data_IF_451364023119
#
_entry.id   IF_451364023119
#
_cell.length_a   1.000
_cell.length_b   1.000
_cell.length_c   1.000
_cell.angle_alpha   90.00
_cell.angle_beta   90.00
_cell.angle_gamma   90.00
#
_symmetry.space_group_name_H-M   'P 1'
#
loop_
_entity.id
_entity.type
_entity.pdbx_description
1 polymer ?
#
# COMPACT_ATOMS: atom_id res chain seq x y z
N UNK A 1 -0.38 -11.79 -5.26
CA UNK A 1 0.15 -10.78 -3.97
C UNK A 1 -0.23 -10.93 -3.05
N UNK A 2 -1.67 -10.81 -2.60
CA UNK A 2 -1.91 -11.16 -1.00
C UNK A 2 -3.53 -10.32 -0.63
N UNK A 3 -3.93 -10.54 0.41
CA UNK A 3 -5.20 -9.81 1.00
C UNK A 3 -4.60 -8.45 1.35
N UNK A 4 -5.27 -7.14 0.84
CA UNK A 4 -4.93 -6.12 0.71
C UNK A 4 -5.98 -5.47 2.17
N UNK A 5 -5.12 -4.91 2.79
CA UNK A 5 -5.73 -4.90 4.25
C UNK A 5 -6.43 -3.39 4.50
N UNK A 6 -5.94 -2.43 3.56
CA UNK A 6 -6.41 -0.89 3.09
C UNK A 6 -5.88 -0.56 1.88
N UNK A 7 -6.67 0.06 1.07
CA UNK A 7 -6.35 1.14 0.64
C UNK A 7 -7.05 2.24 0.12
N UNK A 8 -6.20 3.36 -0.22
CA UNK A 8 -6.70 4.93 -0.21
C UNK A 8 -6.08 5.56 -1.52
N UNK A 9 -6.81 6.40 -2.20
CA UNK A 9 -6.71 7.09 -3.43
C UNK A 9 -6.67 7.84 -2.89
N UNK A 10 -5.34 8.81 -3.35
CA UNK A 10 -5.31 10.45 -2.41
C UNK A 10 -5.79 11.42 -3.95
N UNK A 11 -6.52 12.34 -3.54
CA UNK A 11 -7.56 13.04 -4.73
C UNK A 11 -6.96 14.53 -4.86
N UNK A 12 -6.36 14.96 -3.34
CA UNK A 12 -6.17 16.64 -3.32
C UNK A 12 -4.48 16.54 -3.30
N UNK A 13 -3.80 15.21 -3.46
CA UNK A 13 -2.32 15.56 -3.55
C UNK A 13 -2.10 15.61 -5.29
N UNK A 14 -1.15 16.45 -5.66
CA UNK A 14 -0.43 16.22 -6.81
C UNK A 14 0.28 14.88 -6.79
N UNK A 15 0.27 14.18 -8.59
CA UNK A 15 0.74 13.11 -8.26
C UNK A 15 0.27 11.80 -8.38
N UNK A 16 -1.15 11.55 -8.18
CA UNK A 16 -1.74 10.77 -8.31
C UNK A 16 -1.48 8.94 -7.36
N UNK A 17 -0.93 9.23 -6.22
CA UNK A 17 -0.85 9.25 -5.18
C UNK A 17 -1.93 7.88 -4.57
N UNK A 18 -1.34 6.55 -4.58
CA UNK A 18 -1.84 5.17 -4.26
C UNK A 18 -1.31 4.76 -3.13
N UNK A 19 -2.31 4.43 -2.15
CA UNK A 19 -1.21 3.94 -0.60
C UNK A 19 -2.35 2.83 -0.34
N UNK A 20 -1.53 1.81 -0.49
CA UNK A 20 -1.50 0.27 -0.48
C UNK A 20 -1.19 -0.09 1.03
N UNK A 21 -1.49 -1.32 1.74
CA UNK A 21 -1.12 -1.67 3.08
C UNK A 21 -1.96 -3.53 2.60
N UNK A 22 -1.15 -4.05 3.00
CA UNK A 22 -0.94 -5.64 2.95
C UNK A 22 -1.27 -6.29 4.01
N UNK A 23 -1.81 -7.70 4.17
CA UNK A 23 -1.67 -8.05 5.13
C UNK A 23 -0.12 -8.44 5.59
N UNK A 24 0.67 -9.19 4.59
CA UNK A 24 2.21 -9.91 4.32
C UNK A 24 3.16 -8.82 3.75
N UNK A 25 4.34 -8.85 4.11
CA UNK A 25 5.35 -8.43 3.14
C UNK A 25 5.48 -8.77 2.02
N UNK A 26 5.69 -10.18 1.68
CA UNK A 26 5.78 -10.59 0.76
C UNK A 26 4.94 -10.14 -1.01
N UNK A 27 3.45 -9.97 -0.18
CA UNK A 27 2.53 -9.82 -0.77
C UNK A 27 2.87 -8.06 -1.14
N UNK A 28 3.54 -7.38 -0.55
CA UNK A 28 3.72 -6.24 -0.70
C UNK A 28 4.39 -5.85 -1.82
N UNK A 29 5.57 -6.85 -1.71
CA UNK A 29 7.01 -6.86 -2.69
C UNK A 29 6.16 -7.89 -3.81
N UNK A 30 5.30 -8.33 -3.74
CA UNK A 30 5.42 -9.08 -4.95
C UNK A 30 4.25 -8.00 -5.87
N UNK A 31 3.62 -7.13 -5.19
CA UNK A 31 2.46 -5.99 -5.99
C UNK A 31 3.58 -4.95 -6.69
N UNK A 32 4.69 -3.87 -5.52
CA UNK A 32 5.62 -3.33 -6.21
C UNK A 32 6.60 -3.80 -7.18
N UNK A 33 6.67 -5.36 -7.28
CA UNK A 33 7.61 -5.91 -8.54
C UNK A 33 6.81 -5.95 -9.59
N UNK A 34 5.16 -6.06 -9.80
CA UNK A 34 4.59 -6.22 -10.77
C UNK A 34 4.10 -4.54 -11.30
N UNK A 35 3.70 -3.74 -10.64
CA UNK A 35 3.61 -2.49 -10.74
C UNK A 35 4.16 -1.17 -11.15
N UNK A 36 5.53 -1.23 -10.51
CA UNK A 36 6.71 -0.56 -10.75
C UNK A 36 6.82 -0.59 -12.26
N UNK A 37 7.44 0.54 -12.55
CA UNK A 37 8.10 0.94 -14.14
C UNK A 37 6.35 0.39 -15.09
N UNK A 38 5.63 0.01 -14.83
CA UNK A 38 4.38 -0.14 -15.51
C UNK A 38 3.77 1.18 -16.22
N UNK A 39 3.27 1.19 -17.24
CA UNK A 39 2.48 2.51 -17.78
C UNK A 39 0.94 2.67 -17.43
N UNK A 40 0.75 3.86 -16.77
CA UNK A 40 -0.84 4.18 -16.79
C UNK A 40 -1.32 5.18 -17.00
N UNK A 41 -2.01 5.59 -17.81
CA UNK A 41 -2.74 6.99 -18.33
C UNK A 41 -1.43 7.84 -19.17
N UNK A 42 -0.61 7.47 -19.65
CA UNK A 42 0.92 7.93 -20.25
C UNK A 42 1.69 7.79 -19.07
N UNK A 43 1.55 7.88 -17.87
CA UNK A 43 2.68 8.20 -16.75
C UNK A 43 3.16 6.53 -16.19
N UNK A 44 3.92 6.47 -15.91
CA UNK A 44 4.84 5.86 -15.37
C UNK A 44 4.68 5.52 -14.26
N UNK A 45 4.13 4.50 -13.78
CA UNK A 45 4.25 4.05 -11.96
C UNK A 45 5.32 3.85 -11.25
N UNK A 46 5.66 4.46 -10.35
CA UNK A 46 6.57 4.68 -9.36
C UNK A 46 6.19 4.01 -7.91
N UNK A 47 6.70 2.93 -7.58
CA UNK A 47 7.15 2.41 -5.75
C UNK A 47 7.60 2.98 -5.37
N UNK A 48 7.33 2.83 -3.71
CA UNK A 48 7.90 3.33 -2.70
C UNK A 48 7.28 2.11 -1.85
N UNK A 49 7.87 1.96 -0.71
CA UNK A 49 7.84 0.88 0.68
C UNK A 49 7.26 2.11 1.69
N UNK A 50 6.47 1.86 2.51
CA UNK A 50 6.42 3.12 3.73
C UNK A 50 6.48 2.05 4.62
N UNK A 51 7.25 2.97 6.03
CA UNK A 51 6.63 1.85 7.65
C UNK A 51 5.50 1.76 7.75
N UNK A 52 5.11 0.44 8.26
CA UNK A 52 3.60 0.79 9.15
C UNK A 52 3.52 1.61 10.18
N UNK A 53 4.10 2.25 10.58
CA UNK A 53 4.12 3.68 11.81
C UNK A 53 3.56 4.70 10.98
N UNK A 54 4.30 5.11 10.17
CA UNK A 54 4.15 6.27 8.85
C UNK A 54 2.70 5.90 8.52
N UNK A 55 2.23 5.02 7.95
CA UNK A 55 1.26 4.17 7.25
C UNK A 55 -0.03 4.40 8.03
N UNK A 56 -0.10 4.11 9.18
CA UNK A 56 -1.06 4.47 10.74
C UNK A 56 -1.30 5.68 11.41
N UNK A 57 -0.01 6.48 11.25
CA UNK A 57 -0.25 8.20 11.19
C UNK A 57 -0.81 8.31 10.20
N UNK A 58 -0.67 8.40 8.99
CA UNK A 58 -1.91 8.68 7.95
C UNK A 58 -3.27 8.61 8.10
N UNK A 59 -3.72 6.89 8.57
CA UNK A 59 -4.64 6.24 8.62
C UNK A 59 -4.54 5.91 9.83
N UNK A 60 -5.40 6.11 10.79
CA UNK A 60 -4.97 5.95 12.16
C UNK A 60 -6.58 4.67 12.53
N UNK A 61 -7.38 4.82 11.42
CA UNK A 61 -8.64 3.51 12.05
C UNK A 61 -8.30 2.34 10.98
N UNK A 62 -7.09 2.32 10.49
CA UNK A 62 -6.23 1.06 9.65
C UNK A 62 -5.50 0.47 10.84
N UNK A 63 -5.14 0.93 12.28
CA UNK A 63 -4.56 0.24 13.14
C UNK A 63 -4.74 -0.89 13.68
N UNK A 64 -6.10 -0.87 13.81
CA UNK A 64 -6.96 -2.69 14.17
C UNK A 64 -6.94 -3.21 13.25
N UNK A 65 -7.03 -3.16 12.09
CA UNK A 65 -6.67 -3.84 10.58
C UNK A 65 -5.60 -4.78 10.19
N UNK A 66 -4.82 -3.42 10.88
CA UNK A 66 -2.95 -4.44 10.43
C UNK A 66 -2.60 -5.00 11.63
N UNK A 67 -2.92 -4.99 12.74
CA UNK A 67 -2.67 -5.55 14.03
C UNK A 67 -3.57 -6.88 14.00
N UNK A 68 -4.47 -7.06 13.55
CA UNK A 68 -5.09 -8.23 13.23
C UNK A 68 -4.67 -9.14 11.99
N UNK A 69 -4.36 -8.40 11.00
CA UNK A 69 -3.46 -9.50 9.90
C UNK A 69 -2.26 -9.42 10.03
N UNK A 70 -1.70 -9.20 11.00
CA UNK A 70 -0.24 -10.04 11.57
C UNK A 70 -0.58 -11.08 12.05
N UNK A 71 -1.83 -11.62 12.79
CA UNK A 71 -1.79 -13.02 13.32
C UNK A 71 -2.50 -13.47 11.98
N UNK A 72 -1.93 -15.05 11.36
CA UNK A 72 -2.12 -15.74 11.95
C UNK A 72 -0.80 -16.95 11.81
N UNK A 73 -0.61 -18.24 12.29
CA UNK A 73 0.16 -19.02 13.13
C UNK A 73 1.55 -18.42 14.00
#
# INVERSE_FOLDING_TARGET
YGKVVHSFVEKDKDGGLVYICFDAVSAAREAAHRLHGRWFNMRQISVRFMPTQEYVGMFPATRAAIAASKQPE
#
